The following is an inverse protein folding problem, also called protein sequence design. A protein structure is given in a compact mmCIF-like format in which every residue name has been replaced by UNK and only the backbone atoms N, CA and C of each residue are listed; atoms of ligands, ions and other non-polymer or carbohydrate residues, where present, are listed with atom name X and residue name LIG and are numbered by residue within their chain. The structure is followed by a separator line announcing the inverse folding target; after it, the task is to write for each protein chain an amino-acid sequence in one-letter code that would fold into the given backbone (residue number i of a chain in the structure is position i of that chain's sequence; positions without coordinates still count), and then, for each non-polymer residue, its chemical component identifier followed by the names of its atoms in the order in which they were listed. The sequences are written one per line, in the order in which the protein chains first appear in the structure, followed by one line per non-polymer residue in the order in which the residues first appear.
data_IF_728045836246
#
_entry.id   IF_728045836246
#
_cell.length_a   1.000
_cell.length_b   1.000
_cell.length_c   1.000
_cell.angle_alpha   90.00
_cell.angle_beta   90.00
_cell.angle_gamma   90.00
#
_symmetry.space_group_name_H-M   'P 1'
#
loop_
_entity.id
_entity.type
_entity.pdbx_description
1 polymer ?
#
# COMPACT_ATOMS: atom_id res chain seq x y z
N UNK A 1 15.56 -7.20 13.28
CA UNK A 1 16.45 -7.14 11.84
C UNK A 1 15.35 -6.19 11.32
N UNK A 2 13.70 -6.57 11.28
CA UNK A 2 12.75 -5.95 10.56
C UNK A 2 12.48 -4.61 10.72
N UNK A 3 12.00 -3.83 12.54
CA UNK A 3 12.13 -2.95 12.63
C UNK A 3 12.64 -1.97 12.56
N UNK A 4 14.57 -2.16 13.23
CA UNK A 4 15.27 -1.69 12.62
C UNK A 4 15.59 -1.13 11.03
N UNK A 5 15.25 -1.61 10.21
CA UNK A 5 15.08 -1.53 8.48
C UNK A 5 14.05 -0.44 8.54
N UNK A 6 12.84 -0.89 9.49
CA UNK A 6 11.90 0.29 9.03
C UNK A 6 12.07 1.21 9.59
N UNK A 7 12.55 1.46 10.84
CA UNK A 7 12.56 2.45 11.41
C UNK A 7 13.70 3.44 10.60
N UNK A 8 14.96 3.21 10.27
CA UNK A 8 15.84 3.67 9.35
C UNK A 8 15.04 3.74 7.87
N UNK A 9 13.71 3.36 7.14
CA UNK A 9 13.39 4.19 6.32
C UNK A 9 12.57 5.04 6.44
N UNK A 10 11.69 5.22 7.32
CA UNK A 10 10.92 6.32 7.98
C UNK A 10 11.71 7.22 8.30
N UNK A 11 12.78 7.09 9.07
CA UNK A 11 13.95 8.51 9.65
C UNK A 11 14.21 8.75 8.39
N UNK A 12 14.92 8.29 7.10
CA UNK A 12 15.13 8.74 5.88
C UNK A 12 14.43 9.44 4.92
N UNK A 13 12.84 8.76 5.05
CA UNK A 13 11.97 9.87 4.27
C UNK A 13 11.80 10.69 4.83
N UNK A 14 11.77 11.15 6.66
CA UNK A 14 11.35 12.44 6.72
C UNK A 14 12.34 13.17 6.57
N UNK A 15 13.88 13.22 6.70
CA UNK A 15 15.20 13.90 6.65
C UNK A 15 15.06 14.37 5.26
N UNK A 16 14.33 12.92 3.77
CA UNK A 16 14.50 13.78 2.89
C UNK A 16 13.52 14.51 2.76
N UNK A 17 12.06 14.26 3.24
CA UNK A 17 11.10 15.62 3.08
C UNK A 17 11.26 16.62 3.70
N UNK A 18 12.14 17.08 4.76
CA UNK A 18 12.82 18.14 5.52
C UNK A 18 13.37 18.63 4.13
N UNK A 19 14.43 18.02 3.88
CA UNK A 19 15.58 18.95 3.00
C UNK A 19 14.81 19.18 2.00
N UNK A 20 14.14 18.24 1.28
CA UNK A 20 13.86 18.77 -0.16
C UNK A 20 12.37 19.42 -0.20
N UNK A 21 11.81 20.01 0.64
CA UNK A 21 10.71 20.79 0.79
C UNK A 21 11.40 22.34 1.20
N UNK A 22 12.65 22.57 2.40
CA UNK A 22 13.31 23.54 2.21
C UNK A 22 13.76 23.76 1.26
N UNK A 23 14.35 23.29 -0.33
CA UNK A 23 14.58 23.41 -1.57
C UNK A 23 13.76 23.92 -2.04
N UNK A 24 12.21 23.37 -1.88
CA UNK A 24 11.57 23.67 -3.28
C UNK A 24 10.73 24.78 -2.66
N UNK A 25 10.89 25.23 -1.30
CA UNK A 25 10.52 26.46 -0.77
C UNK A 25 11.10 27.87 -1.16
N UNK A 26 12.87 27.68 -1.31
CA UNK A 26 13.41 28.84 -1.89
C UNK A 26 13.15 28.77 -3.45
N UNK A 27 12.81 27.33 -4.33
CA UNK A 27 12.72 27.94 -5.22
C UNK A 27 11.03 28.69 -6.24
N UNK A 28 10.31 28.21 -5.35
CA UNK A 28 8.78 28.33 -5.57
C UNK A 28 7.68 27.79 -4.79
N UNK A 29 7.05 28.72 -3.73
CA UNK A 29 6.25 28.40 -2.71
C UNK A 29 4.87 28.01 -3.68
N UNK A 30 4.76 28.30 -5.11
CA UNK A 30 3.44 28.12 -5.11
C UNK A 30 3.39 26.35 -5.53
N UNK A 31 4.86 25.97 -6.17
CA UNK A 31 5.01 24.49 -6.31
C UNK A 31 4.60 23.87 -4.71
N UNK A 32 4.98 24.17 -3.91
CA UNK A 32 4.98 23.53 -2.84
C UNK A 32 3.47 23.71 -2.31
N UNK A 33 2.72 24.27 -2.33
CA UNK A 33 1.25 24.41 -1.54
C UNK A 33 0.21 23.24 -3.24
N UNK A 34 0.94 23.33 -4.20
CA UNK A 34 0.49 22.56 -4.97
C UNK A 34 0.72 20.91 -4.98
N UNK A 35 1.93 20.76 -4.36
CA UNK A 35 2.39 19.37 -3.74
C UNK A 35 1.57 19.05 -2.68
N UNK A 36 1.36 19.89 -1.73
CA UNK A 36 0.41 19.15 -0.57
C UNK A 36 -0.69 18.83 -1.13
N UNK A 37 -1.13 20.01 -2.09
CA UNK A 37 -3.00 19.97 -2.17
C UNK A 37 -2.85 18.65 -3.13
N UNK A 38 -1.87 18.23 -4.20
CA UNK A 38 -1.75 16.69 -4.60
C UNK A 38 -1.27 15.95 -4.28
N UNK A 39 -0.34 16.18 -3.22
CA UNK A 39 0.03 14.43 -2.32
C UNK A 39 -1.51 14.29 -1.32
N UNK A 40 -2.49 15.23 -0.93
CA UNK A 40 -3.63 15.05 -0.06
C UNK A 40 -4.41 14.33 -1.00
N UNK A 41 -5.08 15.13 -2.62
CA UNK A 41 -5.92 14.72 -3.01
C UNK A 41 -6.09 13.41 -3.75
N UNK A 42 -4.34 12.71 -4.46
CA UNK A 42 -4.20 11.82 -4.47
C UNK A 42 -3.73 10.63 -3.75
N UNK A 43 -3.50 10.82 -2.15
CA UNK A 43 -3.49 9.93 -1.28
C UNK A 43 -5.00 9.33 -0.62
N UNK A 44 -6.19 10.65 -0.39
CA UNK A 44 -7.53 10.43 -0.21
C UNK A 44 -7.85 9.65 -1.06
N UNK A 45 -7.95 9.85 -2.47
CA UNK A 45 -8.38 9.20 -3.40
C UNK A 45 -7.91 7.32 -4.18
N UNK A 46 -6.51 7.46 -3.83
CA UNK A 46 -6.05 6.16 -3.34
C UNK A 46 -6.37 5.14 -2.25
N UNK A 47 -6.79 5.97 -1.04
CA UNK A 47 -7.25 5.27 0.08
C UNK A 47 -8.86 4.89 0.01
N UNK A 48 -9.66 5.59 -0.65
CA UNK A 48 -11.24 5.71 -0.31
C UNK A 48 -11.38 4.43 -1.35
N UNK A 49 -10.74 4.71 -3.18
CA UNK A 49 -11.31 4.26 -4.28
C UNK A 49 -10.53 2.52 -4.20
N UNK A 50 -9.11 2.56 -3.50
CA UNK A 50 -8.58 1.00 -4.05
C UNK A 50 -8.38 0.38 -2.76
N UNK A 51 -8.12 1.47 -1.58
CA UNK A 51 -7.66 0.78 -0.17
C UNK A 51 -8.92 -0.33 0.12
N UNK A 52 -10.04 0.52 0.76
CA UNK A 52 -11.21 0.16 1.32
C UNK A 52 -11.97 -0.77 0.05
N UNK A 53 -11.82 -0.93 -1.06
CA UNK A 53 -11.80 -2.04 -1.93
C UNK A 53 -11.34 -3.28 -2.12
N UNK A 54 -10.27 -2.89 -2.25
CA UNK A 54 -8.95 -3.98 -2.09
C UNK A 54 -8.69 -4.76 -1.15
N UNK A 55 -8.78 -4.54 0.59
CA UNK A 55 -9.11 -4.62 1.81
C UNK A 55 -10.18 -5.71 2.08
N UNK A 56 -11.24 -5.22 1.66
CA UNK A 56 -12.39 -6.32 1.34
C UNK A 56 -12.30 -7.51 0.47
N UNK A 57 -11.75 -7.16 -0.28
CA UNK A 57 -11.24 -8.59 -1.70
C UNK A 57 -10.56 -9.35 -0.92
N UNK A 58 -9.40 -8.98 -0.35
CA UNK A 58 -8.58 -9.76 0.15
C UNK A 58 -8.69 -10.46 1.37
N UNK A 59 -9.68 -9.59 2.65
CA UNK A 59 -10.35 -10.51 3.61
C UNK A 59 -11.31 -11.34 3.15
N UNK A 60 -11.93 -11.25 2.09
CA UNK A 60 -12.71 -12.42 1.28
C UNK A 60 -12.24 -13.72 0.56
N UNK A 61 -10.85 -13.44 0.17
CA UNK A 61 -10.12 -13.86 -0.28
C UNK A 61 -9.68 -15.16 0.73
N UNK A 62 -8.89 -14.66 1.59
CA UNK A 62 -8.32 -15.25 2.85
C UNK A 62 -9.55 -16.65 3.24
N UNK A 63 -10.55 -15.91 3.68
CA UNK A 63 -12.01 -16.50 4.17
C UNK A 63 -12.04 -17.61 3.57
N UNK A 64 -12.53 -17.39 1.89
CA UNK A 64 -12.26 -18.57 0.85
C UNK A 64 -11.18 -19.63 0.48
N UNK A 65 -10.12 -19.06 0.68
CA UNK A 65 -9.21 -20.17 0.81
C UNK A 65 -9.14 -21.05 2.32
N UNK A 66 -9.40 -20.03 3.26
CA UNK A 66 -9.18 -21.60 4.24
C UNK A 66 -10.59 -22.38 4.44
N UNK A 67 -11.70 -21.88 3.32
CA UNK A 67 -13.26 -22.94 3.61
C UNK A 67 -12.53 -24.04 2.24
N UNK A 68 -12.23 -23.34 1.27
CA UNK A 68 -11.40 -24.92 0.39
C UNK A 68 -10.35 -25.25 1.09
N UNK A 69 -9.46 -24.60 1.85
CA UNK A 69 -8.73 -25.81 2.57
C UNK A 69 -9.18 -27.00 3.45
N UNK A 70 -10.05 -26.22 4.54
CA UNK A 70 -11.01 -27.35 5.23
C UNK A 70 -11.71 -28.10 4.51
N UNK A 71 -12.46 -28.21 3.32
CA UNK A 71 -12.95 -28.71 2.53
C UNK A 71 -12.08 -29.68 1.94
N UNK A 72 -11.12 -29.59 1.65
CA UNK A 72 -10.15 -30.47 0.86
C UNK A 72 -9.39 -31.50 2.25
N UNK A 73 -9.47 -31.02 3.43
CA UNK A 73 -8.99 -31.52 4.60
C UNK A 73 -10.32 -32.48 5.04
N UNK A 74 -11.53 -32.37 5.13
CA UNK A 74 -12.40 -33.27 5.09
C UNK A 74 -12.53 -34.07 4.24
N UNK A 75 -12.27 -34.02 2.97
CA UNK A 75 -12.53 -35.47 2.17
C UNK A 75 -11.34 -36.60 2.04
N UNK A 76 -10.14 -35.89 2.46
CA UNK A 76 -8.93 -36.78 2.86
C UNK A 76 -9.34 -37.69 4.03
N UNK A 77 -9.79 -36.91 5.02
CA UNK A 77 -10.24 -37.22 6.59
C UNK A 77 -11.55 -38.46 6.57
N UNK A 78 -12.10 -38.10 5.57
CA UNK A 78 -13.46 -39.26 5.25
C UNK A 78 -13.32 -39.57 3.91
N UNK A 79 -11.92 -39.96 3.13
CA UNK A 79 -12.07 -40.45 1.99
C UNK A 79 -12.46 -42.05 2.26
N UNK A 80 -12.80 -42.95 3.08
CA UNK A 80 -12.89 -44.60 2.80
C UNK A 80 -14.78 -44.37 3.53
N UNK A 81 -15.09 -43.74 4.04
CA UNK A 81 -16.74 -43.55 3.88
C UNK A 81 -17.16 -43.09 2.16
N UNK A 82 -16.38 -42.10 1.88
CA UNK A 82 -16.68 -41.53 0.48
C UNK A 82 -16.62 -42.78 -0.71
N UNK A 83 -15.60 -43.41 -0.37
CA UNK A 83 -15.17 -44.87 -1.80
C UNK A 83 -16.54 -45.62 -1.45
N UNK A 84 -16.85 -46.08 -0.25
CA UNK A 84 -17.39 -47.17 0.17
C UNK A 84 -19.02 -46.81 -0.30
N UNK A 85 -19.35 -45.47 -0.41
CA UNK A 85 -20.55 -44.96 -0.74
C UNK A 85 -20.28 -44.36 -2.40
N UNK A 86 -19.43 -44.88 -3.20
CA UNK A 86 -19.03 -44.10 -4.61
C UNK A 86 -19.68 -42.57 -4.64
N UNK A 87 -19.38 -42.00 -3.40
CA UNK A 87 -19.45 -40.47 -3.16
C UNK A 87 -18.41 -39.54 -3.53
N UNK A 88 -17.44 -39.98 -4.50
CA UNK A 88 -16.45 -38.97 -5.45
C UNK A 88 -16.59 -38.07 -6.66
N UNK A 89 -17.79 -38.06 -7.11
CA UNK A 89 -18.34 -37.20 -7.82
C UNK A 89 -19.08 -36.32 -6.93
N UNK A 90 -19.93 -36.60 -6.35
CA UNK A 90 -20.71 -35.17 -5.42
C UNK A 90 -19.56 -35.03 -4.70
N UNK A 91 -18.57 -35.52 -4.07
CA UNK A 91 -17.94 -34.76 -3.24
C UNK A 91 -16.75 -33.78 -4.48
N UNK A 92 -16.27 -34.37 -5.52
CA UNK A 92 -15.70 -33.39 -6.74
C UNK A 92 -16.38 -32.52 -6.75
N UNK A 93 -17.62 -31.73 -7.08
CA UNK A 93 -18.76 -30.91 -7.72
C UNK A 93 -18.64 -30.21 -6.58
N UNK A 94 -18.54 -30.67 -4.87
CA UNK A 94 -19.06 -30.08 -3.90
C UNK A 94 -17.39 -28.73 -3.86
N UNK A 95 -16.17 -29.87 -3.77
CA UNK A 95 -15.42 -29.04 -3.90
C UNK A 95 -14.95 -27.81 -5.18
N UNK A 96 -15.66 -28.12 -6.81
CA UNK A 96 -15.48 -27.27 -7.37
C UNK A 96 -16.26 -26.03 -7.11
N UNK A 97 -17.25 -25.99 -6.61
CA UNK A 97 -18.12 -24.71 -6.19
C UNK A 97 -17.58 -24.16 -5.53
N UNK A 98 -16.61 -24.61 -4.55
CA UNK A 98 -16.14 -23.94 -3.53
C UNK A 98 -14.74 -23.64 -4.24
N UNK A 99 -13.95 -24.14 -5.07
CA UNK A 99 -12.74 -23.66 -5.89
C UNK A 99 -13.53 -22.61 -6.79
N UNK A 100 -14.45 -22.72 -7.36
CA UNK A 100 -15.38 -21.60 -8.68
C UNK A 100 -15.90 -20.11 -7.79
N UNK A 101 -16.24 -20.41 -6.13
CA UNK A 101 -16.32 -18.79 -5.57
C UNK A 101 -14.70 -18.33 -4.97
N UNK A 102 -13.84 -19.02 -4.97
CA UNK A 102 -12.61 -18.89 -4.54
C UNK A 102 -12.11 -17.97 -5.87
N UNK A 103 -12.08 -18.75 -6.65
CA UNK A 103 -11.22 -18.15 -7.90
C UNK A 103 -12.11 -17.03 -8.63
N UNK A 104 -13.22 -16.93 -8.53
CA UNK A 104 -13.96 -15.75 -8.79
C UNK A 104 -14.05 -14.24 -8.26
N UNK A 105 -13.61 -14.70 -6.98
CA UNK A 105 -13.17 -13.73 -5.89
C UNK A 105 -11.70 -12.80 -6.53
N UNK A 106 -10.82 -13.82 -6.54
CA UNK A 106 -9.33 -13.92 -7.07
C UNK A 106 -9.16 -12.96 -8.52
N UNK A 107 -10.10 -13.08 -9.50
CA UNK A 107 -10.31 -12.47 -10.46
C UNK A 107 -10.89 -10.81 -10.51
N UNK A 108 -11.38 -10.82 -9.59
CA UNK A 108 -12.11 -9.16 -8.89
C UNK A 108 -10.39 -8.67 -8.36
N UNK A 109 -9.48 -9.46 -7.46
CA UNK A 109 -8.88 -8.89 -6.65
C UNK A 109 -7.57 -8.93 -7.42
N UNK A 110 -7.15 -9.52 -8.79
CA UNK A 110 -6.87 -9.28 -9.87
C UNK A 110 -6.75 -7.89 -10.74
N UNK A 111 -8.36 -7.76 -11.28
CA UNK A 111 -8.77 -6.52 -11.69
C UNK A 111 -8.34 -5.32 -11.12
N UNK A 112 -9.06 -5.62 -9.76
CA UNK A 112 -8.36 -4.34 -9.04
C UNK A 112 -7.44 -3.35 -8.39
N UNK A 113 -6.64 -4.84 -8.53
CA UNK A 113 -4.51 -4.83 -8.44
C UNK A 113 -3.93 -3.91 -9.88
N UNK A 114 -4.52 -4.40 -10.90
CA UNK A 114 -4.70 -3.99 -12.18
C UNK A 114 -4.99 -2.60 -12.48
N UNK A 115 -6.20 -1.57 -12.10
CA UNK A 115 -6.72 -0.68 -11.90
C UNK A 115 -5.75 -0.06 -11.20
N UNK A 116 -5.74 -0.67 -9.85
CA UNK A 116 -4.72 0.10 -8.92
C UNK A 116 -3.18 0.69 -9.55
N UNK A 117 -2.47 -0.28 -10.33
CA UNK A 117 -0.97 -0.50 -10.84
C UNK A 117 -1.38 0.61 -12.14
N UNK A 118 -2.31 0.98 -12.88
CA UNK A 118 -2.51 1.49 -13.80
C UNK A 118 -2.82 2.91 -13.27
N UNK A 119 -3.47 3.08 -12.52
CA UNK A 119 -3.37 4.33 -11.59
C UNK A 119 -1.96 5.14 -11.33
N UNK A 120 -1.49 4.06 -10.71
CA UNK A 120 0.39 4.03 -9.70
C UNK A 120 1.08 4.59 -11.14
N UNK A 121 1.18 4.00 -12.22
CA UNK A 121 1.87 4.48 -13.27
C UNK A 121 1.82 6.04 -13.68
N UNK A 122 0.03 5.69 -14.04
CA UNK A 122 -0.09 7.56 -14.58
C UNK A 122 -0.14 8.53 -13.39
N UNK A 123 -0.20 8.44 -12.32
CA UNK A 123 0.33 8.82 -11.00
C UNK A 123 1.76 9.65 -11.15
N UNK A 124 2.53 8.20 -11.08
CA UNK A 124 4.06 8.45 -11.36
C UNK A 124 4.58 9.76 -12.69
N UNK A 125 4.09 9.29 -13.91
CA UNK A 125 4.09 10.02 -15.12
C UNK A 125 3.44 11.39 -14.55
N UNK A 126 2.81 11.89 -14.12
CA UNK A 126 2.14 12.92 -14.00
C UNK A 126 3.23 13.92 -12.53
N UNK A 127 3.49 12.91 -11.63
CA UNK A 127 4.67 13.76 -11.17
C UNK A 127 5.63 14.04 -11.80
N UNK A 128 6.01 13.49 -12.70
CA UNK A 128 7.48 13.98 -13.58
C UNK A 128 7.07 15.97 -14.19
N UNK A 129 5.38 15.56 -15.04
CA UNK A 129 5.01 16.13 -15.75
C UNK A 129 4.61 17.58 -15.40
N UNK A 130 3.82 17.19 -14.38
CA UNK A 130 3.75 18.35 -13.18
C UNK A 130 3.93 19.56 -13.14
N UNK A 131 5.21 19.89 -12.65
CA UNK A 131 6.41 20.54 -11.85
C UNK A 131 6.90 21.15 -13.04
N UNK A 132 7.01 20.23 -14.42
CA UNK A 132 7.92 20.94 -15.29
C UNK A 132 6.84 22.07 -15.88
N UNK A 133 5.74 21.33 -16.30
CA UNK A 133 4.37 22.13 -16.70
C UNK A 133 4.32 23.28 -15.94
N UNK A 134 4.23 23.57 -14.84
CA UNK A 134 3.56 24.49 -13.58
C UNK A 134 4.69 25.21 -13.74
N UNK A 135 6.25 25.33 -14.03
CA UNK A 135 7.22 26.10 -13.95
C UNK A 135 7.66 26.71 -15.35
N UNK A 136 7.41 25.94 -15.98
CA UNK A 136 7.56 26.36 -17.71
C UNK A 136 7.21 27.49 -18.37
N UNK A 137 6.45 28.69 -17.84
CA UNK A 137 6.36 29.58 -17.86
C UNK A 137 7.45 31.12 -17.11
N UNK A 138 7.97 30.44 -16.19
CA UNK A 138 8.81 31.23 -15.64
C UNK A 138 10.19 30.80 -15.79
N UNK A 139 10.48 29.48 -16.81
CA UNK A 139 11.91 29.28 -17.34
C UNK A 139 11.81 29.64 -18.78
N UNK A 140 10.54 29.88 -19.78
CA UNK A 140 10.56 31.00 -21.03
C UNK A 140 10.72 32.43 -20.65
N UNK A 141 10.13 32.52 -19.60
CA UNK A 141 10.42 34.74 -19.45
C UNK A 141 11.82 34.46 -18.80
N UNK A 142 12.42 33.88 -18.47
CA UNK A 142 13.92 33.79 -17.99
C UNK A 142 14.13 34.51 -16.37
N UNK A 143 12.93 34.16 -16.12
CA UNK A 143 12.67 34.77 -14.34
C UNK A 143 13.36 33.49 -13.57
N UNK A 144 13.35 32.12 -13.94
CA UNK A 144 13.83 30.92 -13.39
C UNK A 144 15.13 30.59 -14.37
N UNK A 145 16.16 29.66 -13.82
CA UNK A 145 16.88 29.41 -14.49
C UNK A 145 16.74 27.83 -14.51
N UNK A 146 17.27 27.51 -15.92
CA UNK A 146 17.14 26.11 -16.32
C UNK A 146 17.41 24.65 -15.13
N UNK A 147 18.42 24.95 -14.66
CA UNK A 147 19.19 24.38 -13.28
C UNK A 147 18.56 24.26 -11.85
N UNK A 148 18.02 25.55 -11.54
CA UNK A 148 16.36 25.87 -10.85
C UNK A 148 15.60 24.77 -10.79
N UNK A 149 14.92 25.00 -12.31
CA UNK A 149 13.81 24.03 -12.88
C UNK A 149 14.04 22.67 -12.62
N UNK A 150 14.93 22.42 -13.10
CA UNK A 150 15.93 20.61 -12.86
C UNK A 150 15.72 20.47 -11.17
N UNK A 151 16.21 21.35 -10.21
CA UNK A 151 16.09 21.05 -9.37
C UNK A 151 15.01 21.23 -8.39
N UNK A 152 13.77 21.76 -8.70
CA UNK A 152 12.14 22.01 -8.33
C UNK A 152 11.10 20.63 -8.78
N UNK A 153 11.97 20.32 -10.23
CA UNK A 153 11.40 18.82 -10.57
C UNK A 153 11.96 17.43 -9.57
N UNK A 154 13.17 17.81 -9.49
CA UNK A 154 13.79 16.46 -9.01
C UNK A 154 13.00 16.59 -7.44
N UNK A 155 13.34 17.32 -6.62
CA UNK A 155 12.39 17.76 -5.05
C UNK A 155 11.05 17.38 -5.03
N UNK A 156 10.46 18.36 -6.02
CA UNK A 156 8.77 17.84 -6.02
C UNK A 156 8.55 16.27 -6.35
N UNK A 157 9.34 15.19 -7.18
CA UNK A 157 9.58 14.11 -7.30
C UNK A 157 9.68 13.20 -5.79
N UNK A 158 11.17 13.96 -5.33
CA UNK A 158 11.39 13.04 -4.23
C UNK A 158 10.64 13.23 -2.71
N UNK A 159 9.80 14.40 -2.31
CA UNK A 159 9.03 15.19 -1.39
C UNK A 159 7.79 13.46 -2.09
N UNK A 160 7.20 13.59 -3.14
CA UNK A 160 6.09 12.74 -3.19
C UNK A 160 6.73 11.15 -3.16
N UNK A 161 7.83 10.74 -3.39
CA UNK A 161 8.16 9.68 -2.94
C UNK A 161 8.07 9.26 -1.29
N UNK A 162 8.79 10.02 -0.91
CA UNK A 162 8.89 10.22 0.51
C UNK A 162 7.62 9.77 1.23
N UNK A 163 6.91 10.74 0.59
CA UNK A 163 5.36 10.67 1.54
C UNK A 163 4.55 9.09 1.06
N UNK A 164 4.79 8.75 -0.43
CA UNK A 164 4.47 7.24 -0.77
C UNK A 164 5.12 6.21 0.12
N UNK A 165 6.37 6.43 0.56
CA UNK A 165 7.14 5.39 1.24
C UNK A 165 6.37 5.20 2.74
N UNK A 166 6.09 6.80 3.33
CA UNK A 166 5.43 6.75 4.60
C UNK A 166 4.26 5.98 4.65
N UNK A 167 3.41 6.45 3.54
CA UNK A 167 1.83 5.95 3.91
C UNK A 167 2.16 4.42 3.46
N UNK A 168 2.81 3.71 2.66
CA UNK A 168 3.11 2.05 2.62
C UNK A 168 3.27 1.57 3.47
N UNK A 169 4.63 1.94 4.13
CA UNK A 169 5.01 1.43 5.81
C UNK A 169 4.21 1.82 6.63
N UNK A 170 2.76 2.18 6.48
CA UNK A 170 1.89 2.74 7.62
C UNK A 170 1.56 1.90 8.72
N UNK A 171 1.22 0.73 7.93
CA UNK A 171 0.73 -0.73 8.24
C UNK A 171 1.64 -1.13 9.38
N UNK A 172 2.75 -1.31 8.89
CA UNK A 172 4.15 -1.68 9.71
C UNK A 172 4.42 -0.68 10.96
N UNK A 173 4.34 0.56 10.75
CA UNK A 173 4.40 1.64 12.21
C UNK A 173 3.40 0.97 13.29
N UNK A 174 1.67 0.78 12.56
CA UNK A 174 1.02 0.44 13.38
C UNK A 174 1.03 -0.97 13.95
N UNK A 175 1.67 -2.06 13.89
CA UNK A 175 1.97 -3.09 13.91
C UNK A 175 2.97 -3.10 14.70
N UNK A 176 4.02 -2.44 14.54
CA UNK A 176 5.55 -1.86 15.56
C UNK A 176 5.05 -1.47 16.92
N UNK A 177 3.77 -0.50 16.64
CA UNK A 177 3.69 0.27 17.76
C UNK A 177 2.88 -1.05 18.66
N UNK A 178 2.08 -1.73 18.47
CA UNK A 178 1.35 -2.55 19.17
C UNK A 178 2.12 -3.42 19.55
N UNK A 179 3.32 -3.87 19.17
CA UNK A 179 4.66 -4.73 19.35
C UNK A 179 4.95 -3.82 20.78
N UNK A 180 5.50 -2.57 20.63
CA UNK A 180 5.96 -2.09 22.11
C UNK A 180 5.11 -1.84 23.42
N UNK A 181 3.59 -1.28 23.18
CA UNK A 181 2.53 -1.61 23.94
C UNK A 181 2.35 -3.13 24.68
N UNK A 182 2.93 -4.10 24.01
CA UNK A 182 2.55 -5.33 24.33
C UNK A 182 3.74 -5.75 25.55
N UNK A 183 4.72 -5.04 25.17
CA UNK A 183 6.14 -5.23 25.98
C UNK A 183 6.24 -4.77 26.94
N UNK A 184 5.62 -3.26 26.69
CA UNK A 184 4.96 -2.49 27.97
C UNK A 184 4.35 -3.00 29.05
N UNK A 185 3.19 -3.83 28.29
CA UNK A 185 2.45 -4.11 29.36
C UNK A 185 2.77 -5.45 30.25
N UNK A 186 3.59 -6.09 29.23
CA UNK A 186 4.58 -7.32 29.95
C UNK A 186 5.81 -7.16 31.01
N UNK A 187 6.69 -5.73 30.83
CA UNK A 187 7.41 -5.52 32.09
C UNK A 187 6.37 -5.02 33.16
N UNK A 188 5.61 -4.15 32.86
CA UNK A 188 4.49 -3.69 34.29
C UNK A 188 3.97 -4.65 34.91
N UNK A 189 3.24 -5.78 34.22
CA UNK A 189 3.53 -7.12 34.68
C UNK A 189 4.11 -7.73 36.06
N UNK A 190 5.11 -7.81 35.39
CA UNK A 190 6.43 -8.49 36.05
C UNK A 190 6.80 -7.15 37.08
N UNK A 191 7.14 -6.24 36.87
CA UNK A 191 7.15 -5.12 37.97
C UNK A 191 5.88 -5.26 39.40
N UNK A 192 5.16 -5.69 38.92
CA UNK A 192 3.93 -5.62 39.86
C UNK A 192 4.08 -6.63 40.94
N UNK A 193 4.80 -8.13 40.08
CA UNK A 193 4.81 -8.95 40.85
C UNK A 193 6.27 -9.41 41.64
N UNK A 194 7.13 -8.40 41.66
CA UNK A 194 8.37 -8.34 42.20
C UNK A 194 8.19 -7.61 43.76
#
# INVERSE_FOLDING_TARGET
QQSLYFSMIVLSSVIQLVAFASVLWTISQGLVYFLLGYALVTTVFTATVFGRKLIGLNFTQLQREADFRFNLVRVREHAEPIAFHNGEEREMSALMRVFGALFANYRQVLSWQLRLNTFQYAHSFLTIVLPVVIISGQVLSGELEVGRAIQATGAFTAILSALTVIVEHFEGLSRFSAGIDRLHAFADTLDRQA
#
